data_IF_245705436520
#
_entry.id   IF_245705436520
#
_cell.length_a   1.000
_cell.length_b   1.000
_cell.length_c   1.000
_cell.angle_alpha   90.00
_cell.angle_beta   90.00
_cell.angle_gamma   90.00
#
_symmetry.space_group_name_H-M   'P 1'
#
loop_
_entity.id
_entity.type
_entity.pdbx_description
1 polymer ?
#
# COMPACT_ATOMS: atom_id res chain seq x y z
N UNK A 1 0.61 19.33 -22.95
CA UNK A 1 0.66 19.15 -21.68
C UNK A 1 2.30 18.60 -21.13
N UNK A 2 2.65 19.40 -19.97
CA UNK A 2 3.63 18.90 -19.63
C UNK A 2 3.80 17.81 -18.78
N UNK A 3 5.36 17.04 -18.64
CA UNK A 3 5.17 15.85 -17.90
C UNK A 3 5.17 16.26 -16.39
N UNK A 4 5.59 17.12 -15.75
CA UNK A 4 5.05 17.97 -14.56
C UNK A 4 4.10 18.42 -14.19
N UNK A 5 2.93 18.32 -15.37
CA UNK A 5 1.57 18.40 -15.11
C UNK A 5 0.96 17.13 -14.91
N UNK A 6 1.23 16.36 -16.04
CA UNK A 6 0.73 15.31 -15.83
C UNK A 6 1.28 14.49 -14.36
N UNK A 7 2.53 14.55 -13.83
CA UNK A 7 2.81 14.27 -12.27
C UNK A 7 2.02 14.82 -11.36
N UNK A 8 1.59 15.94 -11.47
CA UNK A 8 0.69 16.77 -10.16
C UNK A 8 -0.45 16.19 -10.52
N UNK A 9 -1.21 15.74 -11.85
CA UNK A 9 -2.66 15.27 -11.76
C UNK A 9 -2.70 14.30 -11.07
N UNK A 10 -1.90 13.33 -11.40
CA UNK A 10 -1.55 11.75 -11.22
C UNK A 10 -1.83 11.55 -9.52
N UNK A 11 -0.85 12.78 -8.99
CA UNK A 11 -0.89 12.70 -7.15
C UNK A 11 -1.62 13.18 -6.95
N UNK A 12 -2.56 14.19 -7.39
CA UNK A 12 -3.87 14.82 -7.31
C UNK A 12 -4.81 13.53 -6.84
N UNK A 13 -5.28 12.61 -7.67
CA UNK A 13 -6.03 11.90 -8.16
C UNK A 13 -5.84 10.64 -6.93
N UNK A 14 -4.48 10.02 -6.77
CA UNK A 14 -3.57 8.85 -6.24
C UNK A 14 -4.44 9.60 -4.56
N UNK A 15 -4.07 10.75 -4.31
CA UNK A 15 -4.75 11.28 -2.90
C UNK A 15 -5.76 11.43 -2.81
N UNK A 16 -6.90 11.99 -3.58
CA UNK A 16 -7.57 11.75 -3.75
C UNK A 16 -8.58 10.08 -3.27
N UNK A 17 -8.40 9.41 -4.00
CA UNK A 17 -8.60 8.15 -3.82
C UNK A 17 -8.08 7.17 -2.56
N UNK A 18 -6.56 7.86 -1.89
CA UNK A 18 -6.64 7.65 -1.14
C UNK A 18 -7.34 7.71 0.77
N UNK A 19 -7.75 8.94 0.39
CA UNK A 19 -8.59 9.29 1.61
C UNK A 19 -9.90 8.32 1.66
N UNK A 20 -10.57 7.63 0.76
CA UNK A 20 -11.47 6.66 0.63
C UNK A 20 -11.07 5.34 0.49
N UNK A 21 -10.19 4.88 0.46
CA UNK A 21 -9.59 3.52 0.82
C UNK A 21 -10.05 2.58 1.80
N UNK A 22 -10.18 3.04 2.84
CA UNK A 22 -10.85 2.40 3.95
C UNK A 22 -12.54 2.75 3.42
N UNK A 23 -13.25 3.58 2.97
CA UNK A 23 -14.44 3.33 2.83
C UNK A 23 -15.41 2.44 2.69
N UNK A 24 -16.47 1.66 2.83
CA UNK A 24 -17.67 0.89 2.50
C UNK A 24 -17.99 0.31 1.30
N UNK A 25 -17.44 1.42 0.38
CA UNK A 25 -17.81 2.09 -1.19
C UNK A 25 -16.76 0.75 -2.01
N UNK A 26 -18.05 0.08 -2.84
CA UNK A 26 -17.67 -0.73 -3.81
C UNK A 26 -16.49 -0.58 -4.89
N UNK A 27 -15.31 0.54 -4.30
CA UNK A 27 -14.10 1.23 -5.33
C UNK A 27 -13.25 -0.18 -5.97
N UNK A 28 -12.54 -0.07 -6.96
CA UNK A 28 -11.61 -0.67 -7.52
C UNK A 28 -10.79 -0.76 -6.30
N UNK A 29 -10.87 -0.04 -5.11
CA UNK A 29 -9.54 -0.54 -4.16
C UNK A 29 -9.95 -1.58 -3.03
N UNK A 30 -11.44 -1.82 -2.90
CA UNK A 30 -11.94 -2.61 -2.40
C UNK A 30 -12.22 -4.02 -2.92
N UNK A 31 -12.24 -4.18 -4.42
CA UNK A 31 -11.80 -5.10 -4.89
C UNK A 31 -10.20 -5.39 -4.72
N UNK A 32 -9.16 -4.61 -5.02
CA UNK A 32 -8.05 -4.71 -4.69
C UNK A 32 -7.91 -5.99 -3.34
N UNK A 33 -8.37 -5.55 -2.32
CA UNK A 33 -7.85 -6.06 -0.74
C UNK A 33 -8.33 -7.50 -0.82
N UNK A 34 -9.24 -7.98 -1.99
CA UNK A 34 -9.87 -9.36 -1.39
C UNK A 34 -8.69 -10.27 -2.43
N UNK A 35 -7.85 -9.90 -2.95
CA UNK A 35 -6.64 -10.45 -3.32
C UNK A 35 -5.53 -10.43 -2.56
N UNK A 36 -5.71 -9.64 -1.65
CA UNK A 36 -4.77 -9.64 -1.02
C UNK A 36 -4.00 -10.95 0.44
N UNK A 37 -5.39 -11.99 1.04
CA UNK A 37 -4.89 -12.73 1.36
C UNK A 37 -4.40 -13.93 0.77
N UNK A 38 -4.22 -13.98 -1.13
CA UNK A 38 -3.80 -15.24 -1.90
C UNK A 38 -2.34 -14.61 -2.05
N UNK A 39 -1.78 -13.10 -2.28
CA UNK A 39 -0.92 -12.68 -1.95
C UNK A 39 0.27 -13.01 -1.09
N UNK A 40 -0.32 -12.94 0.18
CA UNK A 40 0.29 -13.39 1.74
C UNK A 40 0.60 -14.98 1.32
N UNK A 41 -0.17 -15.59 1.01
CA UNK A 41 0.18 -17.26 0.36
C UNK A 41 1.43 -17.18 -0.25
N UNK A 42 1.65 -16.75 -1.35
CA UNK A 42 2.70 -16.78 -2.15
C UNK A 42 3.61 -16.40 -1.94
N UNK A 43 3.47 -14.89 -1.10
CA UNK A 43 4.95 -14.30 -0.42
C UNK A 43 5.19 -15.12 0.96
N UNK A 44 4.47 -16.01 1.84
CA UNK A 44 4.34 -17.24 2.76
C UNK A 44 5.42 -18.38 1.61
N UNK A 45 5.54 -18.70 0.53
CA UNK A 45 6.19 -19.75 0.20
C UNK A 45 7.22 -19.62 0.24
N UNK A 46 8.07 -18.33 0.06
CA UNK A 46 9.13 -17.80 -0.50
C UNK A 46 10.46 -17.58 1.39
N UNK A 47 11.48 -17.91 0.92
CA UNK A 47 12.30 -17.42 2.37
C UNK A 47 12.55 -16.71 2.19
N UNK A 48 11.92 -15.55 2.16
CA UNK A 48 12.20 -14.12 2.94
C UNK A 48 12.10 -13.43 4.01
N UNK A 49 13.11 -12.44 4.21
CA UNK A 49 13.10 -12.10 5.77
C UNK A 49 12.63 -10.20 5.30
N UNK A 50 12.89 -9.81 4.36
CA UNK A 50 12.75 -8.48 3.85
C UNK A 50 11.78 -8.28 2.70
N UNK A 51 10.11 -7.60 2.86
CA UNK A 51 9.77 -7.53 2.13
C UNK A 51 9.48 -6.01 1.69
N UNK A 52 9.56 -5.88 0.43
CA UNK A 52 9.63 -4.75 -0.16
C UNK A 52 7.99 -4.26 -1.72
N UNK A 53 7.35 -3.26 -0.83
CA UNK A 53 6.37 -3.23 -1.75
C UNK A 53 6.12 -1.74 -2.30
N UNK A 54 6.75 -1.85 -3.74
CA UNK A 54 6.63 -0.98 -5.12
C UNK A 54 5.66 -0.23 -5.24
N UNK A 55 5.01 0.84 -4.97
CA UNK A 55 3.86 1.24 -5.45
C UNK A 55 3.01 1.56 -3.85
N UNK A 56 3.31 1.04 -2.51
CA UNK A 56 2.77 0.30 -1.48
C UNK A 56 1.03 2.01 -1.25
N UNK A 57 0.84 2.70 -2.09
CA UNK A 57 0.06 3.86 -1.59
C UNK A 57 -0.17 4.25 -0.44
N UNK A 58 -1.44 3.54 0.55
CA UNK A 58 -1.53 3.75 1.53
C UNK A 58 -1.15 2.73 2.71
N UNK A 59 -0.54 1.37 1.98
CA UNK A 59 0.41 0.99 2.90
C UNK A 59 -0.31 -0.08 3.50
N UNK A 60 -1.97 -0.64 3.40
CA UNK A 60 -2.92 -1.54 3.56
C UNK A 60 -2.64 -2.85 3.64
N UNK A 61 -1.78 -3.50 2.21
CA UNK A 61 -1.43 -4.77 2.22
C UNK A 61 -0.20 -5.07 3.22
N UNK A 62 0.57 -3.75 3.59
CA UNK A 62 1.57 -4.11 4.32
C UNK A 62 1.31 -4.58 5.66
N UNK A 63 0.23 -3.74 6.55
CA UNK A 63 -0.51 -3.44 7.56
C UNK A 63 -0.78 -5.43 7.93
N UNK A 64 -1.08 -5.57 6.93
CA UNK A 64 -2.35 -6.98 6.59
C UNK A 64 -1.49 -7.82 7.35
N UNK A 65 0.14 -7.98 5.71
CA UNK A 65 0.76 -9.03 6.06
C UNK A 65 1.71 -8.81 7.33
N UNK A 66 2.02 -7.83 7.65
CA UNK A 66 2.83 -7.48 9.16
C UNK A 66 1.67 -8.05 10.48
N UNK A 67 0.74 -7.84 10.27
CA UNK A 67 -0.50 -8.85 11.50
C UNK A 67 0.10 -10.09 11.13
N UNK A 68 -0.47 -10.71 9.78
CA UNK A 68 -0.04 -11.94 9.65
C UNK A 68 1.55 -13.03 9.89
N UNK A 69 2.11 -11.59 9.65
CA UNK A 69 3.56 -12.67 10.07
C UNK A 69 4.50 -11.68 10.35
N UNK A 70 4.26 -11.50 12.03
CA UNK A 70 4.82 -10.05 12.49
C UNK A 70 6.46 -10.33 12.42
N UNK A 71 7.79 -11.49 12.14
CA UNK A 71 8.52 -11.97 12.12
C UNK A 71 9.23 -11.50 10.80
N UNK A 72 8.61 -11.12 9.96
CA UNK A 72 8.88 -10.02 8.58
C UNK A 72 9.33 -8.87 8.77
N UNK A 73 10.37 -8.50 7.89
CA UNK A 73 10.44 -6.65 7.97
C UNK A 73 9.80 -6.60 7.02
N UNK A 74 9.13 -5.19 6.80
CA UNK A 74 8.00 -4.59 5.51
C UNK A 74 8.54 -3.34 5.53
N UNK A 75 8.99 -3.22 4.07
CA UNK A 75 9.14 -1.62 3.49
C UNK A 75 8.10 -1.55 2.49
N UNK A 76 7.69 -0.17 2.37
CA UNK A 76 6.87 0.50 1.15
C UNK A 76 7.39 1.60 0.60
N UNK A 77 7.23 1.49 -0.91
CA UNK A 77 7.88 3.12 -1.31
C UNK A 77 6.49 3.34 -1.92
N UNK A 78 6.21 4.31 -1.93
CA UNK A 78 5.56 4.90 -3.23
C UNK A 78 6.48 6.60 -4.27
N UNK A 79 6.14 6.07 -5.22
CA UNK A 79 6.87 7.13 -6.52
C UNK A 79 7.11 8.67 -6.53
N UNK A 80 6.48 9.23 -4.80
CA UNK A 80 6.66 10.32 -4.62
C UNK A 80 7.08 10.76 -3.39
N UNK A 81 7.18 10.17 -2.55
CA UNK A 81 8.18 10.31 -1.39
C UNK A 81 8.00 8.84 -0.81
N UNK A 82 9.23 8.61 0.66
CA UNK A 82 9.16 7.95 1.44
C UNK A 82 8.32 8.48 2.41
N UNK A 83 6.93 8.30 1.74
CA UNK A 83 5.97 8.17 2.78
C UNK A 83 6.11 7.67 4.19
N UNK A 84 5.90 8.77 5.40
CA UNK A 84 6.04 8.10 6.80
C UNK A 84 5.40 7.26 6.99
N UNK A 85 6.47 5.75 7.34
CA UNK A 85 6.15 4.84 7.89
C UNK A 85 5.36 5.19 9.27
N UNK A 86 5.63 6.14 9.87
CA UNK A 86 5.45 6.61 11.47
C UNK A 86 4.16 7.33 11.24
N UNK A 87 3.56 7.48 9.92
CA UNK A 87 1.92 8.05 10.62
C UNK A 87 1.06 7.13 10.65
N UNK A 88 0.78 5.75 9.56
CA UNK A 88 0.06 4.73 9.60
C UNK A 88 -0.33 4.26 10.98
N UNK A 89 0.94 3.69 11.46
CA UNK A 89 1.36 3.18 12.43
C UNK A 89 0.84 3.73 14.09
N UNK A 90 0.88 5.23 13.99
CA UNK A 90 0.48 6.12 15.22
C UNK A 90 -0.65 5.94 15.57
N UNK A 91 -1.85 5.32 14.59
CA UNK A 91 -3.12 5.35 15.07
C UNK A 91 -3.51 3.87 14.96
N UNK A 92 -2.87 3.14 15.01
CA UNK A 92 -2.91 1.94 15.75
C UNK A 92 -2.46 1.29 16.89
#
# INVERSE_FOLDING_TARGET
>A
MTNQKYKNLTLREFDAAAEKFDDSDPSVYNLCRKDYPDLLEELLKEPCQDVLDCGCGTGAMLVMFRDACPDKQYTGKERYGINKFSFVLSKV
#
